data_IF_848353123147
#
_entry.id   IF_848353123147
#
_cell.length_a   1.000
_cell.length_b   1.000
_cell.length_c   1.000
_cell.angle_alpha   90.00
_cell.angle_beta   90.00
_cell.angle_gamma   90.00
#
_symmetry.space_group_name_H-M   'P 1'
#
loop_
_entity.id
_entity.type
_entity.pdbx_description
1 polymer ?
#
# COMPACT_ATOMS: atom_id res chain seq x y z
N UNK A 1 21.21 5.43 9.84
CA UNK A 1 20.72 4.72 9.22
C UNK A 1 21.49 4.04 8.45
N UNK A 2 21.17 2.54 8.26
CA UNK A 2 22.26 2.10 7.56
C UNK A 2 21.71 2.46 5.79
N UNK A 3 22.94 1.95 4.99
CA UNK A 3 22.55 2.22 3.90
C UNK A 3 21.94 1.48 3.29
N UNK A 4 21.77 0.12 3.33
CA UNK A 4 20.18 -0.99 3.08
C UNK A 4 19.05 0.04 3.16
N UNK A 5 18.49 0.39 4.01
CA UNK A 5 17.04 1.19 4.52
C UNK A 5 17.22 2.30 3.61
N UNK A 6 17.70 3.13 3.42
CA UNK A 6 18.15 3.98 2.93
C UNK A 6 17.86 3.75 1.23
N UNK A 7 18.27 3.30 0.68
CA UNK A 7 18.13 2.10 -0.29
C UNK A 7 17.09 1.81 -0.75
N UNK A 8 16.60 1.39 -0.24
CA UNK A 8 15.29 0.06 -0.09
C UNK A 8 14.16 1.55 0.24
N UNK A 9 14.07 2.39 1.07
CA UNK A 9 12.98 3.71 1.08
C UNK A 9 13.17 4.36 -0.09
N UNK A 10 14.45 4.57 -0.59
CA UNK A 10 14.35 5.52 -2.16
C UNK A 10 13.83 4.52 -3.27
N UNK A 11 14.14 3.37 -3.65
CA UNK A 11 13.55 1.93 -4.62
C UNK A 11 12.03 1.99 -4.17
N UNK A 12 11.79 2.17 -2.96
CA UNK A 12 10.23 2.02 -2.41
C UNK A 12 9.17 3.12 -3.17
N UNK A 13 9.79 4.21 -2.84
CA UNK A 13 8.87 5.10 -3.23
C UNK A 13 8.91 5.66 -4.29
N UNK A 14 9.65 5.14 -5.23
CA UNK A 14 10.02 5.30 -6.69
C UNK A 14 9.19 4.41 -7.38
N UNK A 15 9.07 2.61 -6.09
CA UNK A 15 7.90 1.89 -7.03
C UNK A 15 6.81 2.20 -6.75
N UNK A 16 6.48 2.06 -5.72
CA UNK A 16 4.93 3.16 -5.31
C UNK A 16 4.25 3.96 -6.14
N UNK A 17 5.54 5.27 -6.30
CA UNK A 17 4.96 6.20 -7.47
C UNK A 17 4.54 5.82 -8.83
N UNK A 18 5.21 4.92 -9.33
CA UNK A 18 4.88 3.84 -10.42
C UNK A 18 3.79 3.52 -10.78
N UNK A 19 3.67 2.70 -9.44
CA UNK A 19 2.41 1.81 -9.07
C UNK A 19 0.90 2.58 -8.80
N UNK A 20 1.19 3.65 -8.01
CA UNK A 20 0.02 4.51 -8.35
C UNK A 20 -0.48 5.57 -9.33
N UNK A 21 0.44 6.33 -10.08
CA UNK A 21 0.24 6.64 -11.18
C UNK A 21 0.08 5.43 -12.46
N UNK A 22 0.42 4.40 -12.43
CA UNK A 22 -0.20 3.48 -13.42
C UNK A 22 -1.78 3.46 -13.01
N UNK A 23 -2.07 2.85 -11.48
CA UNK A 23 -3.73 2.73 -11.34
C UNK A 23 -4.47 3.98 -11.37
N UNK A 24 -3.99 5.36 -11.59
CA UNK A 24 -4.73 6.51 -12.00
C UNK A 24 -5.11 6.58 -13.14
N UNK A 25 -3.48 6.19 -13.90
CA UNK A 25 -4.12 6.13 -15.59
C UNK A 25 -5.39 5.20 -16.00
N UNK A 26 -4.85 4.47 -15.24
CA UNK A 26 -6.08 3.26 -15.74
C UNK A 26 -7.52 3.57 -15.46
N UNK A 27 -7.70 3.49 -14.01
CA UNK A 27 -9.00 4.37 -13.88
C UNK A 27 -9.74 5.65 -14.58
N UNK A 28 -8.81 6.42 -14.38
CA UNK A 28 -9.31 7.60 -15.35
C UNK A 28 -9.66 7.23 -17.04
N UNK A 29 -10.44 7.23 -17.23
CA UNK A 29 -10.93 6.77 -19.08
C UNK A 29 -11.17 8.08 -19.45
N UNK A 30 -11.09 9.24 -19.03
CA UNK A 30 -11.00 10.67 -20.28
C UNK A 30 -9.74 10.96 -20.81
N UNK A 31 -8.53 10.13 -20.29
CA UNK A 31 -7.30 10.52 -20.38
C UNK A 31 -7.08 9.28 -21.79
N UNK A 32 -7.81 8.26 -22.08
CA UNK A 32 -7.69 7.15 -23.26
C UNK A 32 -6.39 6.45 -22.64
N UNK A 33 -6.18 6.40 -22.11
CA UNK A 33 -4.67 5.89 -20.98
C UNK A 33 -4.50 4.53 -20.58
N UNK A 34 -6.08 3.89 -20.99
CA UNK A 34 -5.94 2.69 -20.06
C UNK A 34 -4.84 1.64 -20.47
N UNK A 35 -4.54 1.18 -21.50
CA UNK A 35 -3.47 0.49 -22.11
C UNK A 35 -1.93 1.27 -21.07
N UNK A 36 -1.72 2.01 -21.43
CA UNK A 36 -0.47 2.62 -20.77
C UNK A 36 -0.57 2.01 -19.51
N UNK A 37 -1.65 2.63 -18.78
CA UNK A 37 -1.62 2.76 -17.77
C UNK A 37 -1.12 1.26 -16.92
N UNK A 38 -2.11 0.25 -17.53
CA UNK A 38 -1.48 -1.06 -16.99
C UNK A 38 0.05 -1.51 -17.37
N UNK A 39 0.36 -0.79 -17.81
CA UNK A 39 1.58 -1.36 -18.31
C UNK A 39 2.44 -0.69 -17.41
N UNK A 40 2.45 0.73 -17.10
CA UNK A 40 3.08 1.69 -15.93
C UNK A 40 3.21 0.79 -14.55
N UNK A 41 1.53 -0.03 -14.09
CA UNK A 41 1.55 -0.08 -13.42
C UNK A 41 2.28 -1.43 -12.95
N UNK A 42 1.98 -2.47 -13.77
CA UNK A 42 3.30 -3.61 -13.83
C UNK A 42 4.28 -3.80 -13.69
N UNK A 43 5.09 -2.36 -14.57
CA UNK A 43 6.35 -1.82 -14.16
C UNK A 43 6.36 -1.66 -12.65
N UNK A 44 5.16 -0.70 -11.98
CA UNK A 44 5.14 -0.33 -10.87
C UNK A 44 5.46 -1.67 -9.69
N UNK A 45 4.46 -2.98 -10.10
CA UNK A 45 4.92 -4.20 -9.48
C UNK A 45 6.09 -4.96 -9.33
N UNK A 46 6.82 -4.58 -10.54
CA UNK A 46 8.11 -5.53 -10.71
C UNK A 46 9.15 -4.81 -9.86
N UNK A 47 9.49 -3.16 -10.23
CA UNK A 47 10.07 -2.28 -9.28
C UNK A 47 9.72 -2.76 -7.85
N UNK A 48 8.65 -3.11 -7.29
CA UNK A 48 8.50 -3.31 -5.80
C UNK A 48 8.98 -4.80 -5.67
N UNK A 49 8.74 -5.62 -6.32
CA UNK A 49 9.69 -7.03 -6.42
C UNK A 49 10.73 -7.02 -6.25
N UNK A 50 11.43 -6.27 -7.04
CA UNK A 50 12.83 -6.13 -7.02
C UNK A 50 13.34 -5.40 -5.56
N UNK A 51 12.32 -4.04 -5.59
CA UNK A 51 13.07 -3.89 -4.29
C UNK A 51 13.14 -4.30 -3.08
N UNK A 52 12.36 -5.39 -3.02
CA UNK A 52 11.98 -6.10 -1.80
C UNK A 52 13.32 -7.13 -1.93
N UNK A 53 13.67 -8.12 -3.39
CA UNK A 53 14.43 -9.02 -3.37
C UNK A 53 15.94 -8.08 -3.14
N UNK A 54 15.95 -6.77 -3.59
CA UNK A 54 17.71 -6.42 -3.14
C UNK A 54 17.45 -6.09 -2.13
N UNK A 55 16.50 -5.07 -1.23
CA UNK A 55 16.96 -5.31 0.27
C UNK A 55 17.06 -6.57 0.82
N UNK A 56 16.10 -7.53 0.68
CA UNK A 56 16.68 -8.91 0.94
C UNK A 56 18.12 -9.21 1.27
N UNK A 57 18.44 -9.12 -0.43
CA UNK A 57 19.96 -9.60 -0.22
C UNK A 57 21.18 -8.91 0.33
N UNK A 58 20.65 -7.40 0.33
CA UNK A 58 21.42 -6.69 1.30
C UNK A 58 21.14 -6.48 2.74
N UNK A 59 20.68 -6.75 3.25
CA UNK A 59 20.16 -7.22 4.67
C UNK A 59 20.64 -8.32 4.96
N UNK A 60 21.27 -9.60 4.23
CA UNK A 60 21.37 -11.24 4.38
C UNK A 60 20.32 -11.21 5.26
N UNK A 61 19.07 -11.64 5.41
CA UNK A 61 18.33 -11.68 6.14
C UNK A 61 17.86 -13.33 5.99
N UNK A 62 17.60 -14.14 6.63
CA UNK A 62 16.59 -15.29 6.44
C UNK A 62 15.66 -15.56 5.76
N UNK A 63 15.11 -16.36 4.98
CA UNK A 63 14.02 -16.53 3.88
C UNK A 63 13.07 -15.88 5.05
N UNK A 64 11.61 -15.46 4.36
CA UNK A 64 10.33 -14.73 4.66
C UNK A 64 10.29 -16.14 5.70
N UNK A 65 9.89 -15.40 6.93
CA UNK A 65 9.85 -16.28 7.96
C UNK A 65 8.03 -15.79 8.06
N UNK A 66 6.78 -16.27 7.50
CA UNK A 66 5.86 -16.15 7.49
C UNK A 66 5.46 -16.45 8.93
N UNK A 67 5.23 -15.51 9.39
CA UNK A 67 4.59 -15.18 11.23
C UNK A 67 3.21 -15.21 10.61
N UNK A 68 2.39 -16.28 11.29
CA UNK A 68 0.52 -15.86 11.45
C UNK A 68 0.11 -14.28 11.83
N UNK A 69 1.58 -13.86 12.60
CA UNK A 69 1.59 -12.38 12.75
C UNK A 69 1.78 -11.25 11.84
N UNK A 70 2.71 -11.59 11.00
CA UNK A 70 3.16 -10.97 10.01
C UNK A 70 2.10 -10.96 8.97
N UNK A 71 1.49 -12.14 8.40
CA UNK A 71 -0.02 -12.44 7.49
C UNK A 71 -1.07 -11.38 8.39
N UNK A 72 -1.08 -11.46 9.56
CA UNK A 72 -2.48 -11.11 10.14
C UNK A 72 -2.17 -8.90 9.86
N UNK A 73 -0.65 -8.83 10.20
CA UNK A 73 -1.13 -7.08 9.93
C UNK A 73 -0.99 -6.80 8.62
N UNK A 74 -0.64 -7.76 7.50
CA UNK A 74 -0.55 -7.73 6.31
C UNK A 74 -1.92 -7.06 5.89
N UNK A 75 -2.74 -8.16 6.32
CA UNK A 75 -4.61 -8.50 5.67
C UNK A 75 -5.22 -6.99 6.73
N UNK A 76 -4.65 -7.06 7.90
CA UNK A 76 -5.45 -5.88 9.06
C UNK A 76 -4.96 -4.57 7.77
N UNK A 77 -3.78 -4.10 7.32
CA UNK A 77 -3.63 -3.27 7.12
C UNK A 77 -4.27 -3.10 5.41
N UNK A 78 -4.37 -3.95 4.69
CA UNK A 78 -5.06 -4.17 3.21
C UNK A 78 -6.40 -3.55 3.71
N UNK A 79 -7.21 -4.26 4.67
CA UNK A 79 -8.71 -4.21 5.16
C UNK A 79 -8.32 -2.98 5.52
N UNK A 80 -7.84 -2.05 6.38
CA UNK A 80 -8.04 -0.79 6.73
C UNK A 80 -7.56 0.45 5.90
N UNK A 81 -6.64 0.32 4.86
CA UNK A 81 -6.66 1.14 3.38
C UNK A 81 -7.60 1.10 2.53
N UNK A 82 -8.37 0.09 2.39
CA UNK A 82 -9.20 -0.26 1.47
C UNK A 82 -10.22 0.43 2.19
N UNK A 83 -10.70 0.17 3.49
CA UNK A 83 -12.03 1.12 4.25
C UNK A 83 -11.85 2.04 4.15
N UNK A 84 -10.72 2.81 4.44
CA UNK A 84 -10.32 4.05 4.46
C UNK A 84 -10.76 5.01 2.90
N UNK A 85 -10.48 4.45 1.82
CA UNK A 85 -10.51 4.68 0.59
C UNK A 85 -11.52 4.47 -0.15
N UNK A 86 -12.58 3.46 0.42
CA UNK A 86 -13.66 2.97 0.27
C UNK A 86 -14.74 4.61 0.95
N UNK A 87 -14.13 5.36 2.03
CA UNK A 87 -14.82 6.07 2.87
C UNK A 87 -15.07 7.44 2.49
N UNK A 88 -13.52 7.70 1.30
CA UNK A 88 -13.50 8.84 0.67
C UNK A 88 -14.33 8.74 -0.74
N UNK A 89 -14.19 7.14 -1.47
CA UNK A 89 -15.39 7.09 -2.50
C UNK A 89 -16.66 7.67 -1.68
N UNK A 90 -17.52 6.89 -0.92
CA UNK A 90 -18.41 7.52 -0.67
C UNK A 90 -18.90 9.02 -0.35
N UNK A 91 -18.18 9.71 0.22
CA UNK A 91 -18.21 11.30 0.32
C UNK A 91 -18.48 11.52 -1.11
N UNK A 92 -17.24 11.75 -1.73
CA UNK A 92 -16.65 12.24 -2.85
C UNK A 92 -17.70 11.70 -4.73
N UNK A 93 -18.00 10.50 -4.38
CA UNK A 93 -18.23 9.96 -5.77
C UNK A 93 -19.89 9.43 -5.44
N UNK A 94 -20.46 9.68 -3.83
CA UNK A 94 -21.65 8.95 -4.34
C UNK A 94 -22.88 10.15 -3.28
N UNK A 95 -22.01 11.35 -2.85
CA UNK A 95 -22.93 12.08 -1.71
C UNK A 95 -23.31 11.37 -0.82
N UNK A 96 -22.63 10.14 0.06
CA UNK A 96 -23.18 9.98 0.99
C UNK A 96 -22.27 10.19 2.24
N UNK A 97 -21.86 11.45 2.54
CA UNK A 97 -21.14 11.81 3.44
C UNK A 97 -20.76 11.28 5.16
N UNK A 98 -22.15 11.22 5.39
CA UNK A 98 -22.83 10.38 6.69
C UNK A 98 -21.92 9.40 6.78
N UNK A 99 -21.99 8.30 6.15
CA UNK A 99 -21.52 6.56 6.10
C UNK A 99 -20.37 6.85 5.59
N UNK A 100 -19.81 7.85 4.63
CA UNK A 100 -18.34 7.86 4.05
C UNK A 100 -17.65 8.67 5.38
N UNK A 101 -18.11 9.25 5.95
CA UNK A 101 -17.58 9.53 7.42
C UNK A 101 -17.23 8.44 8.40
N UNK A 102 -18.22 7.63 8.67
CA UNK A 102 -18.36 6.79 9.36
C UNK A 102 -17.32 5.57 9.06
N UNK A 103 -17.16 4.91 8.27
CA UNK A 103 -16.34 3.95 7.40
C UNK A 103 -14.69 4.45 7.32
N UNK A 104 -15.03 6.23 6.96
CA UNK A 104 -13.36 6.40 6.88
C UNK A 104 -12.67 6.38 8.89
N UNK A 105 -13.39 6.72 9.32
CA UNK A 105 -13.52 6.65 10.89
C UNK A 105 -12.89 5.06 11.62
N UNK A 106 -14.03 4.69 10.66
CA UNK A 106 -13.30 2.89 11.19
C UNK A 106 -12.23 2.73 10.14
N UNK A 107 -12.03 2.85 8.89
CA UNK A 107 -10.51 2.63 8.47
C UNK A 107 -9.64 2.99 9.11
N UNK A 108 -9.58 4.41 9.64
CA UNK A 108 -8.30 4.67 10.63
C UNK A 108 -8.10 4.43 11.91
N UNK A 109 -9.00 4.01 12.59
CA UNK A 109 -9.06 3.06 13.68
C UNK A 109 -8.51 1.52 13.48
N UNK A 110 -8.40 1.24 12.37
CA UNK A 110 -7.95 -0.07 11.74
C UNK A 110 -6.46 0.06 11.84
N UNK A 111 -6.37 1.27 11.16
CA UNK A 111 -5.09 1.53 10.66
C UNK A 111 -4.40 1.53 12.08
N UNK A 112 -4.81 2.43 13.20
CA UNK A 112 -4.26 2.77 14.45
C UNK A 112 -3.32 1.25 15.13
N UNK A 113 -4.73 0.37 14.83
CA UNK A 113 -4.60 -1.05 15.22
C UNK A 113 -2.98 -1.91 14.62
N UNK A 114 -2.53 -1.42 13.68
CA UNK A 114 -1.38 -2.10 13.33
C UNK A 114 0.13 -1.77 14.07
N UNK A 115 -0.31 -0.68 14.60
CA UNK A 115 0.72 0.04 15.56
C UNK A 115 1.45 -1.03 16.48
N UNK A 116 -0.36 -1.47 17.21
CA UNK A 116 0.09 -2.08 18.53
C UNK A 116 0.70 -3.48 17.78
N UNK A 117 -0.19 -3.97 16.60
CA UNK A 117 0.09 -5.20 16.38
C UNK A 117 1.67 -5.27 15.64
N UNK A 118 2.40 -4.62 15.12
CA UNK A 118 3.67 -4.57 14.70
C UNK A 118 4.96 -4.15 15.61
N UNK A 119 4.38 -3.46 16.61
CA UNK A 119 5.27 -2.70 17.72
C UNK A 119 5.31 -3.89 19.13
N UNK A 120 4.13 -4.22 19.16
CA UNK A 120 3.57 -4.95 20.50
C UNK A 120 3.55 -3.53 21.18
N UNK A 121 2.15 -4.18 22.59
CA UNK A 121 1.84 -2.85 23.50
C UNK A 121 2.77 -3.35 24.24
N UNK A 122 3.96 -2.38 24.50
CA UNK A 122 4.81 -2.01 25.90
C UNK A 122 4.15 -1.02 26.91
#
# INVERSE_FOLDING_TARGET
MKKSNFVALILGIISGLFFALGMCMAMIPEWNAFRPGIIVGCVGIVFALITVFVWRKMEHKQPIKISGKAVLTAVVGIVGALALGVGMCFTMVWGNMILGIVVGLVGIVILLCLIPLCKGLK
#
